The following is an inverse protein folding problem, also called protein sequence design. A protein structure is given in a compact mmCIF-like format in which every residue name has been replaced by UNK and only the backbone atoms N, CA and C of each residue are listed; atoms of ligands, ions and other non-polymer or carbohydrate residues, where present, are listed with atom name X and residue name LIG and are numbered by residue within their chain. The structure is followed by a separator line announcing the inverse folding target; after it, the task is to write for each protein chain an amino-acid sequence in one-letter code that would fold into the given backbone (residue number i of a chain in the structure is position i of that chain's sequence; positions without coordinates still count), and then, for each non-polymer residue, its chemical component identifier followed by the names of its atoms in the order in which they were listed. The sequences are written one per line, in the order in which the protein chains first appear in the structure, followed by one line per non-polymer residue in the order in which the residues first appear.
data_IF_034845451711
#
_entry.id   IF_034845451711
#
_cell.length_a   1.000
_cell.length_b   1.000
_cell.length_c   1.000
_cell.angle_alpha   90.00
_cell.angle_beta   90.00
_cell.angle_gamma   90.00
#
_symmetry.space_group_name_H-M   'P 1'
#
loop_
_entity.id
_entity.type
_entity.pdbx_description
1 polymer ?
#
# COMPACT_ATOMS: atom_id res chain seq x y z
N UNK A 1 -15.91 65.58 -44.38
CA UNK A 1 -14.51 64.99 -44.75
C UNK A 1 -14.77 63.60 -44.01
N UNK A 2 -14.49 62.47 -44.28
CA UNK A 2 -14.48 61.82 -45.91
C UNK A 2 -15.35 60.63 -45.21
N UNK A 3 -16.62 59.86 -46.34
CA UNK A 3 -16.71 58.98 -46.52
C UNK A 3 -15.66 58.13 -47.57
N UNK A 4 -15.12 57.12 -47.80
CA UNK A 4 -14.22 56.04 -48.69
C UNK A 4 -13.24 56.20 -48.11
N UNK A 5 -13.15 54.70 -47.64
CA UNK A 5 -11.63 53.81 -48.48
C UNK A 5 -12.59 52.02 -47.94
N UNK A 6 -12.96 51.86 -48.89
CA UNK A 6 -13.68 50.30 -49.71
C UNK A 6 -12.79 49.23 -49.47
N UNK A 7 -12.17 48.53 -49.10
CA UNK A 7 -11.81 47.06 -49.80
C UNK A 7 -10.14 47.17 -50.45
N UNK A 8 -9.72 45.97 -49.54
CA UNK A 8 -8.52 45.11 -49.83
C UNK A 8 -8.12 44.25 -48.90
N UNK A 9 -8.28 43.18 -48.66
CA UNK A 9 -7.79 42.13 -48.60
C UNK A 9 -6.44 41.30 -48.76
N UNK A 10 -6.33 40.41 -47.74
CA UNK A 10 -4.86 40.15 -47.56
C UNK A 10 -4.15 39.76 -46.15
N UNK A 11 -4.17 39.09 -45.69
CA UNK A 11 -3.62 37.70 -45.02
C UNK A 11 -4.59 37.10 -44.31
N UNK A 12 -4.84 35.73 -45.09
CA UNK A 12 -6.04 34.18 -44.10
C UNK A 12 -4.05 33.99 -44.21
N UNK A 13 -3.77 33.31 -42.92
CA UNK A 13 -3.13 32.09 -42.37
C UNK A 13 -4.03 31.95 -41.06
N UNK A 14 -5.14 31.19 -41.33
CA UNK A 14 -4.71 30.04 -40.54
C UNK A 14 -4.09 29.43 -39.40
N UNK A 15 -4.68 28.73 -38.63
CA UNK A 15 -4.17 28.14 -37.38
C UNK A 15 -3.86 29.03 -36.39
N UNK A 16 -5.20 29.51 -35.71
CA UNK A 16 -5.52 29.64 -34.26
C UNK A 16 -5.91 28.45 -33.70
N UNK A 17 -4.52 27.58 -33.34
CA UNK A 17 -4.98 26.36 -32.52
C UNK A 17 -5.27 26.67 -31.35
N UNK A 18 -6.03 25.51 -30.37
CA UNK A 18 -6.26 25.58 -29.23
C UNK A 18 -5.29 25.36 -28.48
N UNK A 19 -4.89 26.57 -27.42
CA UNK A 19 -3.61 26.37 -26.86
C UNK A 19 -4.52 26.05 -25.15
N UNK A 20 -4.44 25.22 -24.89
CA UNK A 20 -4.37 24.76 -23.61
C UNK A 20 -4.03 25.78 -22.51
N UNK A 21 -4.26 26.74 -21.86
CA UNK A 21 -3.73 27.43 -20.90
C UNK A 21 -3.27 26.37 -19.65
N UNK A 22 -2.17 25.86 -19.97
CA UNK A 22 -1.72 25.33 -18.50
C UNK A 22 -1.77 25.78 -17.07
N UNK A 23 -2.34 24.91 -16.53
CA UNK A 23 -2.40 24.61 -15.13
C UNK A 23 -1.44 25.09 -13.92
N UNK A 24 -1.49 25.85 -13.34
CA UNK A 24 -0.36 26.56 -12.50
C UNK A 24 -0.93 26.02 -10.95
N UNK A 25 0.19 25.00 -10.66
CA UNK A 25 0.51 24.63 -9.10
C UNK A 25 -0.67 25.02 -8.43
N UNK A 26 -1.84 24.11 -8.14
CA UNK A 26 -2.75 23.62 -7.54
C UNK A 26 -2.01 22.45 -6.53
N UNK A 27 -1.36 22.28 -5.55
CA UNK A 27 -1.34 20.74 -4.41
C UNK A 27 -2.88 20.61 -4.45
N UNK A 28 -3.51 19.80 -4.68
CA UNK A 28 -4.74 19.59 -4.63
C UNK A 28 -4.75 19.23 -3.12
N UNK A 29 -5.80 20.30 -2.97
CA UNK A 29 -6.04 20.13 -1.13
C UNK A 29 -7.01 18.91 -0.83
N UNK A 30 -6.58 18.39 0.05
CA UNK A 30 -7.13 16.75 0.59
C UNK A 30 -8.68 17.09 0.64
N UNK A 31 -9.79 16.65 -0.46
CA UNK A 31 -11.00 16.39 -0.49
C UNK A 31 -11.39 15.75 0.55
N UNK A 32 -12.34 16.43 1.36
CA UNK A 32 -13.04 16.40 2.81
C UNK A 32 -14.59 16.03 1.96
N UNK A 33 -15.39 15.15 2.31
CA UNK A 33 -16.55 14.97 2.14
C UNK A 33 -17.70 15.86 3.38
N UNK A 34 -18.92 16.18 3.12
CA UNK A 34 -19.99 16.67 3.70
C UNK A 34 -19.75 16.70 5.25
N UNK A 35 -19.02 15.33 4.98
CA UNK A 35 -19.47 14.64 6.86
C UNK A 35 -18.12 14.67 7.35
N UNK A 36 -16.74 15.13 6.95
CA UNK A 36 -15.49 15.44 7.40
C UNK A 36 -14.70 14.33 7.20
N UNK A 37 -14.84 13.11 6.47
CA UNK A 37 -14.02 12.02 6.13
C UNK A 37 -12.98 12.55 5.12
N UNK A 38 -12.39 11.66 5.31
CA UNK A 38 -11.06 11.56 4.30
C UNK A 38 -11.82 11.12 3.10
N UNK A 39 -11.82 12.11 1.78
CA UNK A 39 -11.84 11.62 0.16
C UNK A 39 -10.85 10.68 -0.05
N UNK A 40 -11.43 8.78 0.19
CA UNK A 40 -10.67 7.75 -0.58
C UNK A 40 -11.09 8.36 -2.15
N UNK A 41 -9.90 7.77 -2.85
CA UNK A 41 -10.46 7.45 -4.17
C UNK A 41 -11.49 6.63 -5.05
N UNK A 42 -12.35 6.75 -5.32
CA UNK A 42 -13.05 5.64 -5.97
C UNK A 42 -12.87 4.22 -6.27
N UNK A 43 -11.80 4.14 -6.76
CA UNK A 43 -11.32 3.19 -6.31
C UNK A 43 -10.77 2.21 -5.47
N UNK A 44 -10.44 3.14 -4.30
CA UNK A 44 -10.34 2.66 -2.97
C UNK A 44 -11.50 2.49 -2.13
N UNK A 45 -12.58 3.51 -2.53
CA UNK A 45 -13.64 2.89 -2.03
C UNK A 45 -14.38 1.87 -2.07
N UNK A 46 -14.74 1.22 -3.45
CA UNK A 46 -15.03 0.31 -3.74
C UNK A 46 -13.78 -1.09 -3.41
N UNK A 47 -12.72 -0.85 -3.01
CA UNK A 47 -11.60 -1.69 -1.99
C UNK A 47 -12.44 -2.28 -0.73
N UNK A 48 -12.14 -0.84 -0.48
CA UNK A 48 -13.35 -1.16 1.27
C UNK A 48 -14.26 -1.38 1.28
N UNK A 49 -15.31 -1.52 0.27
CA UNK A 49 -16.67 -2.38 0.37
C UNK A 49 -16.42 -3.98 0.23
N UNK A 50 -15.06 -4.17 -0.48
CA UNK A 50 -15.01 -5.72 -0.84
C UNK A 50 -14.27 -5.90 0.61
N UNK A 51 -13.25 -5.68 0.96
CA UNK A 51 -12.88 -5.64 2.72
C UNK A 51 -13.66 -5.96 3.78
N UNK A 52 -14.95 -4.83 3.31
CA UNK A 52 -15.90 -5.33 4.68
C UNK A 52 -17.04 -6.64 4.53
N UNK A 53 -17.37 -6.60 3.13
CA UNK A 53 -17.89 -8.11 2.84
C UNK A 53 -17.05 -9.10 2.97
N UNK A 54 -15.44 -9.54 3.27
CA UNK A 54 -14.74 -10.42 4.02
C UNK A 54 -13.85 -10.77 2.87
N UNK A 55 -13.28 -9.71 1.72
CA UNK A 55 -12.67 -9.96 1.31
C UNK A 55 -11.14 -9.65 1.47
N UNK A 56 -10.11 -10.53 2.05
CA UNK A 56 -8.71 -10.63 2.76
C UNK A 56 -7.95 -9.79 1.76
N UNK A 57 -7.54 -10.08 0.76
CA UNK A 57 -7.07 -9.58 -0.42
C UNK A 57 -7.22 -8.84 -0.21
N UNK A 58 -8.50 -7.38 -0.19
CA UNK A 58 -8.94 -6.07 -0.84
C UNK A 58 -8.67 -5.58 0.80
N UNK A 59 -8.84 -6.14 2.06
CA UNK A 59 -8.40 -5.25 3.03
C UNK A 59 -6.71 -5.22 3.47
N UNK A 60 -6.04 -6.35 2.57
CA UNK A 60 -4.78 -5.90 2.82
C UNK A 60 -4.30 -4.74 1.74
N UNK A 61 -4.63 -4.67 0.66
CA UNK A 61 -4.76 -3.79 -0.32
C UNK A 61 -5.23 -2.52 0.15
N UNK A 62 -5.97 -2.09 0.86
CA UNK A 62 -6.55 -1.22 1.30
C UNK A 62 -5.62 -0.56 2.77
N UNK A 63 -5.28 -1.79 3.18
CA UNK A 63 -3.89 -1.00 4.12
C UNK A 63 -2.61 -0.64 3.86
N UNK A 64 -2.46 -1.23 2.58
CA UNK A 64 -1.27 -0.83 2.16
C UNK A 64 -1.17 0.46 1.68
N UNK A 65 -2.32 0.65 0.89
CA UNK A 65 -2.61 1.94 0.93
C UNK A 65 -2.59 3.00 1.62
N UNK A 66 -3.19 2.77 2.99
CA UNK A 66 -2.99 3.73 4.06
C UNK A 66 -1.74 3.66 4.28
N UNK A 67 -0.66 2.56 4.59
CA UNK A 67 0.59 2.66 4.93
C UNK A 67 1.56 3.35 4.06
N UNK A 68 1.44 3.69 2.76
CA UNK A 68 1.72 4.25 2.51
C UNK A 68 1.54 5.00 1.70
N UNK A 69 0.70 5.90 1.86
CA UNK A 69 -0.22 7.03 1.43
C UNK A 69 -0.63 7.46 -0.29
N UNK A 70 -0.45 5.90 -0.65
CA UNK A 70 -0.67 6.14 -2.08
C UNK A 70 -2.02 7.05 -2.85
N UNK A 71 -3.52 6.23 -2.34
CA UNK A 71 -4.43 6.66 -2.54
C UNK A 71 -4.91 7.33 -1.53
N UNK A 72 -4.37 7.49 -0.66
CA UNK A 72 -5.20 8.10 1.31
C UNK A 72 -4.04 8.74 1.72
N UNK A 73 -4.06 9.51 2.42
CA UNK A 73 -3.12 10.34 3.45
C UNK A 73 -2.43 9.16 3.78
N UNK A 74 -1.65 8.95 4.22
CA UNK A 74 -0.36 8.23 4.95
C UNK A 74 -1.28 7.89 6.81
N UNK A 75 -1.77 7.14 7.01
CA UNK A 75 -2.48 6.67 8.02
C UNK A 75 -1.81 5.27 8.59
N UNK A 76 -1.08 5.13 9.56
CA UNK A 76 -0.36 3.80 10.28
C UNK A 76 -1.16 3.33 10.82
N UNK A 77 -1.76 3.83 11.98
CA UNK A 77 -3.77 3.50 12.55
C UNK A 77 -4.37 2.58 12.06
N UNK A 78 -4.90 3.07 10.37
CA UNK A 78 -5.88 2.28 9.88
C UNK A 78 -5.25 1.67 8.79
N UNK A 79 -3.72 1.34 8.63
CA UNK A 79 -2.94 0.19 7.84
C UNK A 79 -3.40 -0.82 9.01
N UNK A 80 -2.99 -0.43 9.98
CA UNK A 80 -2.82 -1.47 11.01
C UNK A 80 -4.46 -2.12 11.53
N UNK A 81 -5.68 -1.53 11.33
CA UNK A 81 -6.84 -1.90 11.35
C UNK A 81 -6.87 -2.98 10.15
N UNK A 82 -6.71 -2.18 9.33
CA UNK A 82 -6.57 -3.46 7.83
C UNK A 82 -5.86 -4.49 7.57
N UNK A 83 -4.32 -4.49 7.76
CA UNK A 83 -3.95 -6.13 8.46
C UNK A 83 -4.20 -6.71 9.16
N UNK A 84 -5.04 -6.08 10.58
CA UNK A 84 -5.33 -7.02 11.14
C UNK A 84 -6.59 -7.68 10.69
N UNK A 85 -7.30 -7.31 9.95
CA UNK A 85 -8.45 -7.29 9.54
C UNK A 85 -8.62 -8.62 8.15
N UNK A 86 -7.03 -8.49 7.66
CA UNK A 86 -6.89 -9.63 6.70
C UNK A 86 -6.23 -10.17 7.02
N UNK A 87 -5.13 -10.75 8.33
CA UNK A 87 -5.11 -11.61 8.78
C UNK A 87 -6.02 -12.40 9.67
N UNK A 88 -6.99 -12.01 9.93
CA UNK A 88 -8.46 -12.57 10.91
C UNK A 88 -8.69 -13.16 9.48
N UNK A 89 -9.29 -12.75 8.81
CA UNK A 89 -9.47 -12.88 7.46
C UNK A 89 -8.92 -14.43 6.46
N UNK A 90 -7.40 -14.65 6.91
CA UNK A 90 -6.83 -15.54 6.72
C UNK A 90 -5.31 -15.13 5.99
N UNK A 91 -5.42 -13.83 5.30
CA UNK A 91 -4.10 -13.22 4.15
C UNK A 91 -3.00 -13.57 5.01
N UNK A 92 -2.17 -14.26 4.53
CA UNK A 92 -0.92 -14.55 4.54
C UNK A 92 -0.17 -13.20 4.71
N UNK A 93 -0.29 -12.40 3.10
CA UNK A 93 0.27 -11.10 3.21
C UNK A 93 -0.14 -10.18 4.54
N UNK A 94 -1.22 -10.23 4.68
CA UNK A 94 -1.79 -9.03 5.72
C UNK A 94 -0.72 -9.48 7.04
N UNK A 95 -1.20 -10.61 7.44
CA UNK A 95 -0.12 -11.73 8.21
C UNK A 95 1.31 -10.66 8.29
N UNK A 96 1.65 -10.52 7.48
CA UNK A 96 3.09 -10.62 7.28
C UNK A 96 3.18 -8.63 7.39
N UNK A 97 2.04 -8.33 6.87
CA UNK A 97 2.31 -6.76 7.04
C UNK A 97 2.01 -6.91 8.40
N UNK A 98 1.24 -7.04 9.13
CA UNK A 98 1.07 -6.85 10.63
C UNK A 98 1.95 -7.46 11.51
N UNK A 99 3.06 -7.82 10.96
CA UNK A 99 4.16 -8.46 11.60
C UNK A 99 5.26 -7.63 10.88
N UNK A 100 5.38 -6.44 10.03
CA UNK A 100 6.03 -5.83 10.10
C UNK A 100 5.82 -4.24 10.66
N UNK A 101 4.67 -4.31 11.01
CA UNK A 101 3.81 -2.91 11.55
C UNK A 101 4.42 -3.07 13.01
N UNK A 102 4.19 -4.41 13.81
CA UNK A 102 4.71 -4.57 15.05
C UNK A 102 6.49 -4.07 15.12
N UNK A 103 6.91 -4.89 13.96
CA UNK A 103 8.20 -5.10 13.81
C UNK A 103 9.02 -3.06 13.70
N UNK A 104 8.07 -2.76 12.97
CA UNK A 104 8.47 -1.33 12.91
C UNK A 104 8.37 0.14 13.91
N UNK A 105 7.49 0.24 14.34
CA UNK A 105 6.34 0.55 15.60
C UNK A 105 5.42 1.44 14.48
N UNK A 106 4.80 1.21 13.35
CA UNK A 106 4.15 1.88 12.95
C UNK A 106 2.83 2.29 13.55
N UNK A 107 2.52 3.13 13.74
CA UNK A 107 1.32 3.30 14.63
C UNK A 107 1.17 2.61 15.92
N UNK A 108 1.88 1.72 16.49
CA UNK A 108 1.87 1.28 17.48
C UNK A 108 3.64 1.21 18.25
N UNK A 109 3.70 0.51 19.44
CA UNK A 109 5.02 0.61 20.02
C UNK A 109 5.43 -0.72 19.61
N UNK A 110 6.76 -0.58 18.97
CA UNK A 110 7.58 -1.36 18.38
C UNK A 110 7.74 -2.70 19.33
N UNK A 111 7.43 -3.92 18.89
CA UNK A 111 6.80 -5.10 19.72
C UNK A 111 7.97 -6.21 18.69
N UNK A 112 9.10 -6.70 18.48
CA UNK A 112 9.82 -8.29 18.13
C UNK A 112 9.43 -9.18 18.27
N UNK A 113 8.60 -8.75 19.69
CA UNK A 113 8.06 -10.32 20.08
C UNK A 113 6.58 -10.62 19.44
N UNK A 114 6.10 -10.00 19.38
CA UNK A 114 4.59 -9.65 18.37
C UNK A 114 4.61 -9.97 17.08
N UNK A 115 6.10 -9.38 16.38
CA UNK A 115 6.23 -9.63 15.00
C UNK A 115 6.67 -10.67 14.93
N UNK A 116 7.64 -11.54 15.70
CA UNK A 116 8.41 -12.54 15.24
C UNK A 116 6.03 -13.91 15.56
N UNK A 117 5.47 -13.66 15.74
CA UNK A 117 4.25 -14.38 16.19
C UNK A 117 3.75 -14.09 15.14
N UNK A 118 3.70 -12.90 14.38
CA UNK A 118 2.97 -13.14 13.26
C UNK A 118 3.65 -13.40 12.14
N UNK A 119 4.95 -13.36 11.94
CA UNK A 119 5.93 -13.89 11.08
C UNK A 119 5.57 -15.45 10.89
N UNK A 120 5.67 -15.95 12.14
CA UNK A 120 5.56 -17.53 12.30
C UNK A 120 4.64 -17.52 11.72
N UNK A 121 3.14 -17.22 11.70
CA UNK A 121 1.26 -17.72 11.62
C UNK A 121 1.76 -17.26 9.75
N UNK A 122 2.43 -16.23 9.50
CA UNK A 122 2.39 -15.88 7.69
C UNK A 122 3.49 -17.11 6.73
N UNK A 123 4.18 -17.62 8.26
CA UNK A 123 5.34 -18.49 7.49
C UNK A 123 4.78 -19.79 7.41
N UNK A 124 4.03 -20.43 8.46
CA UNK A 124 3.53 -21.58 8.42
C UNK A 124 2.49 -21.70 7.50
N UNK A 125 1.57 -20.32 7.02
CA UNK A 125 0.62 -20.52 6.10
C UNK A 125 1.56 -20.20 4.08
N UNK A 126 2.31 -20.34 4.14
CA UNK A 126 3.40 -20.47 3.43
C UNK A 126 4.17 -19.13 3.00
N UNK A 127 4.10 -18.05 2.94
CA UNK A 127 4.47 -16.78 2.96
C UNK A 127 5.83 -16.40 2.90
N UNK A 128 6.72 -16.36 2.22
CA UNK A 128 7.88 -16.53 1.67
C UNK A 128 9.05 -15.56 1.97
N UNK A 129 8.60 -14.36 2.18
CA UNK A 129 8.84 -13.13 2.82
C UNK A 129 8.98 -13.20 4.23
N UNK A 130 7.78 -13.80 4.97
CA UNK A 130 7.75 -14.29 6.65
C UNK A 130 9.04 -15.51 7.23
N UNK A 131 9.64 -16.00 6.19
CA UNK A 131 10.38 -17.23 6.39
C UNK A 131 11.94 -16.19 6.27
N UNK A 132 11.68 -15.66 5.81
CA UNK A 132 13.18 -15.07 5.94
C UNK A 132 13.74 -13.86 7.12
N UNK A 133 12.37 -12.94 7.45
CA UNK A 133 11.88 -12.05 8.20
C UNK A 133 11.83 -12.86 9.84
N UNK A 134 11.31 -13.95 9.50
CA UNK A 134 11.56 -14.73 10.98
C UNK A 134 13.10 -15.93 11.47
N UNK A 135 13.74 -16.18 10.30
CA UNK A 135 15.15 -16.10 10.30
C UNK A 135 16.07 -15.11 10.71
N UNK A 136 15.52 -14.41 10.28
CA UNK A 136 16.19 -13.06 11.00
C UNK A 136 16.23 -12.59 12.08
N UNK A 137 15.33 -12.93 12.71
CA UNK A 137 15.03 -12.09 14.41
C UNK A 137 15.57 -13.51 15.13
N UNK A 138 15.58 -14.68 14.59
CA UNK A 138 16.17 -15.73 15.73
C UNK A 138 17.96 -15.55 15.36
N UNK A 139 18.22 -15.02 13.97
CA UNK A 139 19.63 -14.98 13.87
C UNK A 139 19.96 -13.80 15.27
N UNK A 140 19.16 -12.39 15.34
CA UNK A 140 19.82 -11.27 16.18
C UNK A 140 19.01 -11.48 16.92
N UNK A 141 18.24 -12.42 17.89
CA UNK A 141 17.72 -12.34 19.40
C UNK A 141 16.73 -11.99 19.28
N UNK A 142 15.88 -11.00 18.53
CA UNK A 142 15.21 -9.73 18.06
C UNK A 142 13.48 -10.60 18.80
N UNK A 143 12.93 -10.24 19.85
CA UNK A 143 11.45 -10.67 20.07
C UNK A 143 11.53 -12.16 20.12
N UNK A 144 12.69 -13.20 19.76
CA UNK A 144 12.67 -14.52 20.38
C UNK A 144 14.14 -14.69 20.56
N UNK A 145 14.49 -15.57 21.27
CA UNK A 145 15.79 -15.92 21.62
C UNK A 145 16.61 -16.66 20.40
N UNK A 146 17.77 -15.68 20.35
CA UNK A 146 18.93 -16.68 19.70
C UNK A 146 19.34 -17.46 19.19
N UNK A 147 18.82 -18.34 17.89
CA UNK A 147 18.86 -19.59 17.56
C UNK A 147 19.56 -19.86 16.23
N UNK A 148 20.94 -19.52 15.91
CA UNK A 148 21.25 -20.03 14.47
C UNK A 148 20.49 -21.08 14.01
N UNK A 149 20.14 -22.43 14.72
CA UNK A 149 19.75 -23.57 13.70
C UNK A 149 17.86 -23.45 13.42
N UNK A 150 17.37 -22.70 14.38
CA UNK A 150 16.03 -22.50 13.84
C UNK A 150 16.04 -21.27 12.54
N UNK A 151 17.22 -19.92 12.66
CA UNK A 151 17.25 -19.40 11.68
C UNK A 151 17.43 -19.93 10.36
N UNK A 152 18.36 -21.10 10.01
CA UNK A 152 18.65 -21.91 9.00
C UNK A 152 17.53 -22.66 8.32
N UNK A 153 16.85 -23.15 9.77
CA UNK A 153 15.33 -24.07 9.26
C UNK A 153 14.18 -22.75 8.46
N UNK A 154 14.16 -22.16 9.08
CA UNK A 154 13.21 -20.93 8.78
C UNK A 154 13.85 -20.16 7.33
N UNK A 155 15.04 -20.26 7.06
CA UNK A 155 15.80 -19.58 5.58
C UNK A 155 15.66 -20.62 4.63
N UNK A 156 15.75 -21.97 5.14
CA UNK A 156 15.72 -23.42 3.99
C UNK A 156 14.50 -23.41 3.70
N UNK A 157 13.28 -23.32 4.37
CA UNK A 157 12.01 -23.39 4.47
C UNK A 157 11.00 -22.39 2.67
N UNK A 158 12.15 -20.77 3.60
CA UNK A 158 11.58 -19.97 2.33
C UNK A 158 12.30 -20.54 1.16
N UNK A 159 13.13 -20.43 0.58
CA UNK A 159 14.22 -20.84 -0.09
C UNK A 159 13.60 -22.44 -1.13
N UNK A 160 13.20 -23.29 -0.62
CA UNK A 160 12.37 -24.64 -0.60
C UNK A 160 11.49 -24.07 -1.97
N UNK A 161 10.49 -22.50 -1.06
CA UNK A 161 9.09 -22.05 -1.76
C UNK A 161 9.91 -21.57 -3.06
N UNK A 162 10.60 -20.39 -2.94
CA UNK A 162 11.43 -19.42 -4.26
C UNK A 162 11.39 -20.43 -4.94
N UNK A 163 12.20 -22.04 -5.11
CA UNK A 163 12.76 -23.09 -5.80
C UNK A 163 11.29 -23.75 -6.50
N UNK A 164 10.21 -23.81 -5.68
CA UNK A 164 8.94 -24.44 -6.57
C UNK A 164 8.83 -23.84 -8.51
N UNK A 165 9.08 -24.40 -9.32
CA UNK A 165 8.88 -23.86 -10.38
C UNK A 165 7.03 -23.60 -11.03
N UNK A 166 6.25 -23.73 -10.10
CA UNK A 166 5.25 -24.06 -10.30
C UNK A 166 4.32 -22.53 -10.34
N UNK A 167 5.17 -21.32 -9.46
CA UNK A 167 4.44 -20.03 -9.24
C UNK A 167 4.72 -18.93 -10.05
N UNK A 168 5.43 -19.21 -11.61
CA UNK A 168 6.22 -18.12 -12.41
C UNK A 168 5.24 -18.63 -13.74
#
# INVERSE_FOLDING_TARGET
MAHYIRLLLTCITLAGCAAAAVAQDQIPRPQRDEQNQITVSPATAALIEQAEAGDADAANTVGFQYGNGLSVMQNDAEALKWYRKAAELGSEEGMYHLAGVHENGYGVKQDYQEAAKWYRKAAERGHAGAHYSLARLYEQGQGVPKDLKQSAEWRRKGEALDLNPRDK
#
